data_IF_611650108575
#
_entry.id   IF_611650108575
#
_cell.length_a   1.000
_cell.length_b   1.000
_cell.length_c   1.000
_cell.angle_alpha   90.00
_cell.angle_beta   90.00
_cell.angle_gamma   90.00
#
_symmetry.space_group_name_H-M   'P 1'
#
loop_
_entity.id
_entity.type
_entity.pdbx_description
1 polymer ?
#
# COMPACT_ATOMS: atom_id res chain seq x y z
N UNK A 1 21.40 3.54 44.56
CA UNK A 1 20.73 4.59 44.49
C UNK A 1 20.44 5.21 43.03
N UNK A 2 18.74 4.48 42.93
CA UNK A 2 18.71 3.99 41.36
C UNK A 2 18.35 5.63 41.07
N UNK A 3 18.72 6.53 39.74
CA UNK A 3 17.97 7.34 39.73
C UNK A 3 17.21 7.00 38.11
N UNK A 4 15.99 7.40 38.49
CA UNK A 4 14.66 7.60 37.74
C UNK A 4 15.23 7.93 36.72
N UNK A 5 14.40 7.15 35.36
CA UNK A 5 14.40 7.61 33.85
C UNK A 5 13.25 7.61 33.69
N UNK A 6 13.05 8.74 33.98
CA UNK A 6 11.46 9.62 33.47
C UNK A 6 11.62 9.40 32.44
N UNK A 7 10.34 9.11 31.82
CA UNK A 7 9.76 9.40 30.38
C UNK A 7 9.81 10.33 29.11
N UNK A 8 10.58 10.55 28.81
CA UNK A 8 10.89 12.08 28.28
C UNK A 8 9.95 11.54 26.93
N UNK A 9 8.77 12.09 26.70
CA UNK A 9 7.91 11.92 25.68
C UNK A 9 8.49 12.62 24.43
N UNK A 10 8.19 11.75 23.22
CA UNK A 10 8.67 11.81 22.16
C UNK A 10 8.41 12.85 21.58
N UNK A 11 7.94 13.47 22.04
CA UNK A 11 6.86 14.95 21.49
C UNK A 11 7.76 15.71 21.92
N UNK A 12 8.34 15.96 23.11
CA UNK A 12 9.15 16.77 23.96
C UNK A 12 10.59 17.02 23.20
N UNK A 13 11.03 15.99 23.21
CA UNK A 13 12.37 16.00 21.71
C UNK A 13 12.27 16.47 20.48
N UNK A 14 10.73 16.53 19.67
CA UNK A 14 10.57 17.00 18.61
C UNK A 14 10.11 18.49 18.62
N UNK A 15 9.67 18.66 19.97
CA UNK A 15 9.70 20.38 20.15
C UNK A 15 10.50 21.29 20.45
N UNK A 16 11.98 20.09 21.14
CA UNK A 16 13.08 21.02 21.33
C UNK A 16 14.14 20.71 19.93
N UNK A 17 14.20 20.14 19.27
CA UNK A 17 14.58 19.94 18.03
C UNK A 17 14.24 20.89 16.98
N UNK A 18 13.45 21.72 16.92
CA UNK A 18 12.48 22.75 16.59
C UNK A 18 13.35 23.99 16.77
N UNK A 19 14.10 24.22 15.94
CA UNK A 19 14.87 26.13 16.20
C UNK A 19 13.66 27.15 15.76
N UNK A 20 13.12 28.12 16.93
CA UNK A 20 12.00 28.57 16.52
C UNK A 20 12.18 30.23 15.33
N UNK A 21 13.99 29.85 14.99
CA UNK A 21 14.48 30.38 13.99
C UNK A 21 14.23 29.75 12.67
N UNK A 22 14.01 28.43 12.45
CA UNK A 22 13.86 28.20 11.34
C UNK A 22 12.30 28.26 10.55
N UNK A 23 11.94 29.75 10.11
CA UNK A 23 11.19 30.30 9.01
C UNK A 23 11.16 29.02 8.07
N UNK A 24 9.87 28.15 7.60
CA UNK A 24 9.27 27.26 6.53
C UNK A 24 9.96 28.22 5.41
N UNK A 25 11.23 28.26 4.77
CA UNK A 25 11.63 28.95 3.91
C UNK A 25 11.39 27.97 2.74
N UNK A 26 10.02 28.65 1.59
CA UNK A 26 9.14 28.21 0.78
C UNK A 26 10.78 27.76 -0.39
N UNK A 27 10.85 26.93 -0.62
CA UNK A 27 12.02 26.91 -1.64
C UNK A 27 11.63 27.23 -3.07
N UNK A 28 12.31 27.71 -3.90
CA UNK A 28 11.71 28.09 -5.00
C UNK A 28 12.09 26.66 -6.12
N UNK A 29 11.44 25.76 -5.64
CA UNK A 29 11.41 24.40 -6.69
C UNK A 29 9.91 24.26 -7.18
N UNK A 30 10.13 23.76 -8.56
CA UNK A 30 9.40 23.59 -9.45
C UNK A 30 7.73 22.17 -8.53
N UNK A 31 7.14 22.83 -8.39
CA UNK A 31 6.06 21.51 -7.20
C UNK A 31 5.92 20.34 -8.47
N UNK A 32 5.69 20.39 -9.91
CA UNK A 32 5.90 18.97 -11.09
C UNK A 32 6.70 18.39 -10.48
N UNK A 33 7.69 18.45 -9.49
CA UNK A 33 8.78 17.57 -9.45
C UNK A 33 7.95 16.11 -8.56
N UNK A 34 7.01 16.47 -7.91
CA UNK A 34 6.49 15.46 -7.31
C UNK A 34 5.40 14.64 -8.10
N UNK A 35 4.66 15.30 -9.30
CA UNK A 35 3.80 14.42 -10.16
C UNK A 35 5.09 13.11 -10.43
N UNK A 36 5.79 12.53 -11.00
CA UNK A 36 5.95 11.36 -11.19
C UNK A 36 6.18 10.65 -9.96
N UNK A 37 6.48 11.23 -8.52
CA UNK A 37 6.15 10.32 -7.41
C UNK A 37 5.07 9.47 -7.24
N UNK A 38 3.86 10.83 -7.40
CA UNK A 38 2.19 10.77 -7.44
C UNK A 38 2.06 9.60 -8.24
N UNK A 39 2.49 9.89 -9.47
CA UNK A 39 2.00 8.61 -10.59
C UNK A 39 1.94 7.44 -10.37
N UNK A 40 3.48 7.15 -9.66
CA UNK A 40 4.08 6.05 -9.19
C UNK A 40 2.99 5.38 -8.12
N UNK A 41 2.72 6.65 -6.90
CA UNK A 41 1.31 5.95 -5.91
C UNK A 41 0.18 5.45 -6.78
N UNK A 42 -0.04 6.04 -7.95
CA UNK A 42 -1.98 5.87 -7.89
C UNK A 42 -1.32 4.36 -9.05
N UNK A 43 -0.39 4.27 -9.48
CA UNK A 43 0.09 2.90 -10.51
C UNK A 43 0.11 1.47 -9.47
N UNK A 44 0.80 2.18 -8.50
CA UNK A 44 1.27 1.08 -7.51
C UNK A 44 -0.13 0.62 -6.76
N UNK A 45 -0.35 1.08 -6.02
CA UNK A 45 -1.73 1.59 -5.38
C UNK A 45 -2.72 0.68 -6.24
N UNK A 46 -2.90 0.62 -6.94
CA UNK A 46 -3.89 0.60 -8.06
C UNK A 46 -3.71 -1.51 -8.42
N UNK A 47 -2.46 -1.65 -9.04
CA UNK A 47 -2.04 -2.80 -9.63
C UNK A 47 -2.15 -3.66 -8.18
N UNK A 48 -1.63 -2.91 -7.13
CA UNK A 48 -1.34 -3.78 -5.78
C UNK A 48 -3.20 -4.26 -4.98
N UNK A 49 -3.94 -3.16 -5.24
CA UNK A 49 -5.48 -3.66 -5.31
C UNK A 49 -6.15 -4.83 -6.08
N UNK A 50 -5.40 -4.52 -7.11
CA UNK A 50 -6.12 -5.45 -8.38
C UNK A 50 -5.40 -6.78 -7.87
N UNK A 51 -3.92 -7.05 -7.58
CA UNK A 51 -3.62 -8.56 -7.09
C UNK A 51 -3.96 -8.93 -5.95
N UNK A 52 -4.79 -8.08 -4.74
CA UNK A 52 -5.55 -8.16 -3.81
C UNK A 52 -6.93 -8.85 -3.42
N UNK A 53 -7.22 -8.76 -5.15
CA UNK A 53 -8.75 -9.42 -5.07
C UNK A 53 -8.72 -10.74 -6.08
N UNK A 54 -7.21 -11.17 -6.62
CA UNK A 54 -6.81 -12.50 -6.79
C UNK A 54 -6.33 -13.19 -5.76
N UNK A 55 -5.25 -12.63 -4.85
CA UNK A 55 -4.59 -13.11 -3.84
C UNK A 55 -4.84 -13.72 -2.62
N UNK A 56 -4.47 -14.03 -1.69
CA UNK A 56 -5.10 -14.17 -0.15
C UNK A 56 -4.51 -12.74 0.81
N UNK A 57 -5.68 -12.29 1.39
CA UNK A 57 -4.68 -10.93 2.05
C UNK A 57 -3.13 -11.34 3.03
N UNK A 58 -2.95 -12.89 3.16
CA UNK A 58 -1.87 -12.94 4.02
C UNK A 58 -0.86 -13.35 2.91
N UNK A 59 -0.72 -13.48 1.77
CA UNK A 59 0.26 -13.54 0.78
C UNK A 59 0.71 -11.98 0.12
N UNK A 60 -0.61 -11.48 -0.29
CA UNK A 60 -0.62 -10.09 -0.22
C UNK A 60 0.36 -9.32 0.68
N UNK A 61 0.39 -9.44 2.07
CA UNK A 61 1.04 -8.98 2.89
C UNK A 61 2.33 -9.47 3.04
N UNK A 62 2.57 -10.84 2.87
CA UNK A 62 4.36 -11.31 3.03
C UNK A 62 4.86 -10.71 1.41
N UNK A 63 4.05 -10.62 0.67
CA UNK A 63 5.06 -9.96 -0.92
C UNK A 63 5.21 -8.50 -0.93
N UNK A 64 4.86 -7.98 0.20
CA UNK A 64 5.81 -6.74 0.68
C UNK A 64 7.10 -6.59 1.04
N UNK A 65 7.57 -8.03 1.13
CA UNK A 65 8.93 -8.30 1.90
C UNK A 65 9.74 -7.80 0.19
N UNK A 66 8.85 -7.74 -1.19
CA UNK A 66 9.88 -7.81 -1.77
C UNK A 66 10.01 -5.86 -2.56
N UNK A 67 9.50 -5.20 -1.39
CA UNK A 67 9.69 -3.71 -1.37
C UNK A 67 11.52 -3.31 -0.74
N UNK A 68 11.01 -4.68 0.02
CA UNK A 68 12.88 -3.94 0.44
C UNK A 68 13.50 -4.48 -0.51
N UNK A 69 13.75 -5.52 -0.95
CA UNK A 69 14.90 -5.72 -2.14
C UNK A 69 14.66 -4.47 -3.44
N UNK A 70 13.74 -4.27 -4.04
CA UNK A 70 13.36 -3.44 -4.77
C UNK A 70 13.93 -2.13 -4.25
N UNK A 71 13.70 -1.46 -2.96
CA UNK A 71 13.97 -0.43 -2.63
C UNK A 71 15.46 -0.50 -2.41
N UNK A 72 16.16 -1.25 -1.79
CA UNK A 72 17.14 -1.73 -1.71
C UNK A 72 18.77 -1.66 -2.70
N UNK A 73 17.94 -2.18 -3.71
CA UNK A 73 18.55 -2.39 -5.12
C UNK A 73 18.44 -0.32 -6.09
N UNK A 74 17.29 -0.42 -5.98
CA UNK A 74 17.33 1.02 -6.64
C UNK A 74 17.87 2.57 -6.39
N UNK A 75 18.12 2.15 -4.65
CA UNK A 75 18.61 3.03 -3.85
C UNK A 75 20.26 3.19 -4.50
N UNK A 76 20.81 2.14 -4.56
CA UNK A 76 22.26 2.06 -5.27
C UNK A 76 22.53 3.12 -6.25
N UNK A 77 21.62 2.71 -7.67
CA UNK A 77 20.92 3.43 -8.83
C UNK A 77 20.88 4.82 -8.31
N UNK A 78 20.11 5.19 -7.41
CA UNK A 78 19.81 6.49 -7.91
C UNK A 78 20.00 8.28 -6.96
N UNK A 79 20.54 7.10 -5.52
CA UNK A 79 21.16 7.80 -4.07
C UNK A 79 22.64 7.64 -4.22
N UNK A 80 23.46 6.64 -5.15
CA UNK A 80 24.24 6.03 -4.81
C UNK A 80 24.79 5.56 -3.21
N UNK A 81 23.58 4.84 -2.82
CA UNK A 81 23.68 4.07 -1.67
C UNK A 81 24.65 3.35 -1.33
N UNK A 82 25.77 3.09 0.01
CA UNK A 82 26.48 1.96 -0.30
C UNK A 82 25.97 1.08 0.62
N UNK A 83 25.42 -0.13 0.14
CA UNK A 83 24.98 -1.00 0.86
C UNK A 83 26.36 -2.27 1.23
N UNK A 84 26.19 -2.44 2.90
CA UNK A 84 26.94 -3.40 3.56
C UNK A 84 26.69 -4.17 3.01
N UNK A 85 28.01 -5.34 3.57
CA UNK A 85 27.83 -6.92 3.03
C UNK A 85 26.66 -7.55 4.40
N UNK A 86 26.61 -7.66 5.27
CA UNK A 86 25.70 -8.01 5.96
C UNK A 86 24.10 -7.54 5.35
N UNK A 87 23.86 -6.19 4.93
CA UNK A 87 22.98 -5.88 4.09
C UNK A 87 22.25 -7.16 2.87
N UNK A 88 23.37 -7.17 2.12
CA UNK A 88 23.46 -7.92 0.61
C UNK A 88 22.81 -9.69 1.32
N UNK A 89 23.33 -9.77 2.62
CA UNK A 89 22.84 -11.49 3.05
C UNK A 89 21.22 -10.85 3.69
N UNK A 90 20.76 -9.91 4.00
CA UNK A 90 19.48 -9.47 4.20
C UNK A 90 18.23 -10.12 3.09
N UNK A 91 19.03 -9.26 1.98
CA UNK A 91 18.15 -8.76 0.69
C UNK A 91 18.47 -10.70 0.02
N UNK A 92 19.31 -11.42 0.28
CA UNK A 92 19.22 -12.34 -0.73
C UNK A 92 18.25 -13.15 0.47
N UNK A 93 18.18 -13.53 1.69
CA UNK A 93 17.40 -14.04 2.60
C UNK A 93 16.01 -13.65 2.07
N UNK A 94 15.49 -12.48 1.95
CA UNK A 94 14.05 -11.87 1.62
C UNK A 94 13.88 -12.36 0.01
N UNK A 95 14.92 -12.76 -0.70
CA UNK A 95 14.61 -13.24 -2.05
C UNK A 95 14.26 -14.26 -2.05
N UNK A 96 14.52 -15.62 -1.19
CA UNK A 96 14.87 -16.75 -0.67
C UNK A 96 12.99 -16.88 -0.06
N UNK A 97 12.97 -16.13 1.18
CA UNK A 97 11.52 -15.83 1.34
C UNK A 97 10.20 -15.36 0.44
N UNK A 98 10.80 -15.05 -0.48
CA UNK A 98 9.87 -14.32 -1.71
C UNK A 98 9.52 -15.56 -2.71
N UNK A 99 10.59 -16.19 -2.70
CA UNK A 99 10.49 -17.40 -3.74
C UNK A 99 9.31 -18.76 -3.06
N UNK A 100 9.89 -18.95 -1.57
CA UNK A 100 9.04 -19.90 -0.86
C UNK A 100 7.51 -19.65 -0.62
N UNK A 101 7.08 -18.30 -0.64
CA UNK A 101 6.04 -18.04 -0.49
C UNK A 101 5.39 -18.10 -1.88
N UNK A 102 6.01 -17.85 -2.80
CA UNK A 102 5.02 -18.37 -3.96
C UNK A 102 5.13 -19.79 -4.91
N UNK A 103 6.12 -20.58 -4.47
CA UNK A 103 6.47 -21.71 -4.57
C UNK A 103 5.16 -22.25 -3.96
N UNK A 104 4.73 -21.89 -2.18
CA UNK A 104 3.93 -22.55 -1.68
C UNK A 104 2.16 -22.27 -2.00
N UNK A 105 1.73 -20.70 -2.81
CA UNK A 105 0.80 -21.17 -3.71
C UNK A 105 0.69 -21.57 -4.93
N UNK A 106 1.26 -21.97 -5.32
CA UNK A 106 1.14 -22.84 -6.37
C UNK A 106 1.09 -24.04 -5.84
N UNK A 107 1.58 -24.58 -5.35
CA UNK A 107 1.41 -26.26 -4.68
C UNK A 107 0.13 -26.24 -3.93
N UNK A 108 -0.71 -25.70 -3.26
CA UNK A 108 -2.07 -25.87 -2.47
C UNK A 108 -2.68 -25.04 -2.79
N UNK A 109 -2.70 -23.76 -3.79
CA UNK A 109 -3.98 -23.71 -4.17
C UNK A 109 -4.26 -25.35 -5.05
N UNK A 110 -5.96 -24.76 -4.47
CA UNK A 110 -6.77 -26.31 -4.86
C UNK A 110 -6.61 -26.95 -6.63
N UNK A 111 -6.72 -28.23 -6.24
CA UNK A 111 -6.82 -29.04 -7.55
C UNK A 111 -7.60 -28.74 -9.06
N UNK A 112 -8.64 -27.70 -8.91
CA UNK A 112 -9.15 -26.43 -9.75
C UNK A 112 -8.71 -25.75 -10.81
N UNK A 113 -7.99 -25.84 -11.48
CA UNK A 113 -7.19 -25.36 -12.65
C UNK A 113 -7.33 -23.75 -13.05
N UNK A 114 -8.69 -23.18 -12.41
CA UNK A 114 -9.15 -21.69 -12.58
C UNK A 114 -8.23 -21.13 -11.36
N UNK A 115 -8.55 -21.56 -10.25
CA UNK A 115 -8.39 -20.97 -8.60
C UNK A 115 -7.24 -20.88 -8.40
N UNK A 116 -5.46 -21.57 -9.14
CA UNK A 116 -4.29 -21.69 -9.53
C UNK A 116 -3.90 -20.64 -10.19
N UNK A 117 -4.48 -20.50 -11.38
CA UNK A 117 -4.20 -19.20 -11.93
C UNK A 117 -3.98 -17.95 -11.59
N UNK A 118 -5.39 -17.82 -11.13
CA UNK A 118 -6.11 -16.32 -10.26
C UNK A 118 -4.76 -16.04 -9.53
N UNK A 119 -4.72 -17.24 -8.33
CA UNK A 119 -3.79 -16.66 -7.51
C UNK A 119 -1.95 -16.20 -7.59
N UNK A 120 -1.69 -16.86 -8.78
CA UNK A 120 -0.58 -16.61 -9.31
C UNK A 120 -0.63 -15.04 -9.99
N UNK A 121 -1.42 -14.41 -10.64
CA UNK A 121 -1.28 -13.74 -11.33
C UNK A 121 -1.58 -12.45 -10.66
N UNK A 122 -2.37 -12.73 -9.34
CA UNK A 122 -2.64 -11.65 -7.94
C UNK A 122 -0.90 -11.72 -7.49
N UNK A 123 -0.36 -12.69 -7.52
CA UNK A 123 1.00 -12.44 -6.49
C UNK A 123 2.38 -12.11 -7.45
N UNK A 124 2.18 -12.11 -8.71
CA UNK A 124 2.80 -11.38 -9.67
C UNK A 124 2.81 -10.02 -9.97
N UNK A 125 1.28 -9.70 -9.86
CA UNK A 125 1.10 -8.12 -10.23
C UNK A 125 1.47 -7.49 -8.59
N UNK A 126 1.44 -8.39 -7.52
CA UNK A 126 1.24 -7.89 -6.18
C UNK A 126 3.46 -7.05 -5.80
N UNK A 127 3.42 -8.11 -6.66
CA UNK A 127 5.57 -8.50 -6.77
C UNK A 127 5.89 -7.07 -7.89
N UNK A 128 4.96 -6.82 -8.99
CA UNK A 128 5.42 -6.15 -9.61
C UNK A 128 4.93 -4.30 -9.07
N UNK A 129 3.93 -4.37 -8.41
CA UNK A 129 3.26 -3.43 -7.63
C UNK A 129 4.71 -2.52 -6.91
N UNK A 130 5.29 -3.81 -6.52
CA UNK A 130 6.33 -2.93 -5.04
C UNK A 130 7.46 -2.24 -5.84
N UNK A 131 7.85 -2.45 -7.39
CA UNK A 131 8.76 -1.58 -7.91
C UNK A 131 8.39 -0.43 -8.21
N UNK A 132 7.32 -0.39 -8.46
CA UNK A 132 6.43 1.39 -8.53
C UNK A 132 6.71 2.04 -6.99
N UNK A 133 6.16 1.63 -6.04
CA UNK A 133 6.37 1.96 -4.40
C UNK A 133 7.71 2.19 -3.94
N UNK A 134 8.57 1.12 -4.34
CA UNK A 134 9.73 1.24 -4.54
C UNK A 134 10.54 2.75 -5.21
N UNK A 135 10.31 2.98 -6.51
CA UNK A 135 10.45 3.69 -7.39
C UNK A 135 9.81 5.39 -6.72
N UNK A 136 8.64 5.44 -6.38
CA UNK A 136 7.77 6.83 -5.13
C UNK A 136 9.28 6.65 -3.97
N UNK A 137 9.18 5.96 -3.49
CA UNK A 137 9.78 6.08 -1.94
C UNK A 137 11.33 6.76 -2.45
N UNK A 138 12.32 6.00 -3.26
CA UNK A 138 13.10 6.46 -3.69
C UNK A 138 13.31 7.73 -4.03
N UNK A 139 12.13 8.21 -5.23
CA UNK A 139 12.16 9.51 -5.99
C UNK A 139 12.09 10.57 -5.01
N UNK A 140 10.99 10.45 -4.04
CA UNK A 140 10.68 11.39 -2.60
C UNK A 140 11.86 11.62 -1.97
N UNK A 141 12.73 10.54 -1.48
CA UNK A 141 13.76 10.53 -0.36
C UNK A 141 14.83 11.24 -1.63
N UNK A 142 15.30 11.65 -2.49
CA UNK A 142 16.08 12.48 -3.63
C UNK A 142 15.65 13.43 -3.71
N UNK A 143 14.67 13.54 -3.77
CA UNK A 143 13.67 15.24 -3.81
C UNK A 143 13.83 15.95 -2.90
N UNK A 144 13.31 15.16 -1.60
CA UNK A 144 13.19 15.85 -0.24
C UNK A 144 14.83 16.14 0.26
N UNK A 145 15.91 15.59 0.10
CA UNK A 145 17.23 16.24 0.36
C UNK A 145 17.57 17.39 -0.57
N UNK A 146 17.64 17.11 -1.97
CA UNK A 146 17.96 17.88 -2.80
C UNK A 146 17.31 19.13 -2.28
N UNK A 147 15.91 19.01 -2.33
CA UNK A 147 15.54 20.56 -2.47
C UNK A 147 15.35 21.34 -0.75
N UNK A 148 15.52 20.24 0.31
CA UNK A 148 15.19 20.71 1.72
C UNK A 148 13.97 20.80 1.92
N UNK A 149 13.23 20.19 0.92
CA UNK A 149 11.81 20.81 1.51
C UNK A 149 11.32 20.10 1.95
N UNK A 150 9.94 20.85 3.20
CA UNK A 150 9.44 20.37 4.49
C UNK A 150 8.41 19.71 4.26
N UNK A 151 8.56 17.88 4.77
CA UNK A 151 7.64 17.06 4.44
C UNK A 151 6.41 17.28 4.78
N UNK A 152 5.46 17.92 5.56
CA UNK A 152 4.20 18.40 5.71
C UNK A 152 3.73 19.30 4.21
N UNK A 153 4.84 20.36 3.49
CA UNK A 153 4.51 21.17 2.38
C UNK A 153 4.49 19.71 1.56
N UNK A 154 5.27 18.64 1.20
CA UNK A 154 5.64 18.01 0.01
C UNK A 154 4.15 16.60 0.00
N UNK A 155 3.65 16.39 1.49
CA UNK A 155 2.92 15.12 1.67
C UNK A 155 1.23 16.17 1.16
N UNK A 156 1.36 17.64 1.28
CA UNK A 156 0.38 18.52 0.11
C UNK A 156 0.08 18.28 -0.98
N UNK A 157 1.31 18.61 -1.67
CA UNK A 157 1.48 18.84 -2.95
C UNK A 157 1.56 17.38 -3.61
N UNK A 158 2.11 16.82 -3.12
CA UNK A 158 1.45 15.27 -3.10
C UNK A 158 -0.02 14.78 -3.50
N UNK A 159 -0.53 15.24 -2.63
CA UNK A 159 -2.01 14.48 -2.27
C UNK A 159 -2.67 15.32 -3.04
N UNK A 160 -2.33 16.51 -3.73
CA UNK A 160 -3.08 17.36 -4.20
C UNK A 160 -2.93 16.94 -5.61
N UNK A 161 -1.74 16.44 -6.06
CA UNK A 161 -1.50 15.93 -7.55
C UNK A 161 -2.43 14.42 -7.67
N UNK A 162 -2.28 14.04 -6.41
CA UNK A 162 -3.20 12.15 -6.13
C UNK A 162 -4.48 12.52 -6.81
N UNK A 163 -5.23 13.16 -5.96
CA UNK A 163 -6.58 13.78 -6.08
C UNK A 163 -7.19 14.17 -7.58
N UNK A 164 -5.90 14.90 -8.21
CA UNK A 164 -6.37 15.38 -9.71
C UNK A 164 -5.82 14.28 -10.65
N UNK A 165 -5.23 12.98 -10.34
CA UNK A 165 -4.56 12.25 -11.47
C UNK A 165 -5.82 11.15 -10.92
N UNK A 166 -6.53 10.77 -9.69
CA UNK A 166 -6.89 9.84 -8.89
C UNK A 166 -8.65 10.17 -10.07
N UNK A 167 -9.02 11.56 -9.90
CA UNK A 167 -10.02 11.49 -10.90
C UNK A 167 -9.92 11.88 -12.44
N UNK A 168 -8.72 12.10 -12.42
CA UNK A 168 -8.28 11.74 -14.25
C UNK A 168 -8.77 10.38 -14.53
N UNK A 169 -8.18 9.47 -13.50
CA UNK A 169 -7.87 7.90 -13.73
C UNK A 169 -9.12 7.29 -13.70
N UNK A 170 -10.30 8.13 -12.65
CA UNK A 170 -11.31 7.18 -12.75
C UNK A 170 -12.42 7.59 -14.25
N UNK A 171 -12.21 8.17 -15.14
CA UNK A 171 -12.79 8.70 -16.72
C UNK A 171 -12.68 7.08 -17.11
N UNK A 172 -11.18 6.94 -17.60
CA UNK A 172 -11.07 6.06 -18.48
C UNK A 172 -11.38 4.65 -18.14
N UNK A 173 -10.99 4.39 -16.67
CA UNK A 173 -11.21 3.21 -16.04
C UNK A 173 -12.98 2.74 -15.49
N UNK A 174 -13.68 3.27 -15.80
CA UNK A 174 -15.15 3.96 -16.22
C UNK A 174 -15.45 2.95 -17.90
N UNK A 175 -14.82 3.22 -18.99
CA UNK A 175 -14.94 2.53 -20.11
C UNK A 175 -14.05 1.15 -20.20
N UNK A 176 -13.17 1.02 -19.35
CA UNK A 176 -12.46 -0.84 -19.65
C UNK A 176 -13.47 -1.84 -18.97
N UNK A 177 -13.58 -2.76 -19.58
CA UNK A 177 -14.67 -4.06 -19.57
C UNK A 177 -13.40 -5.19 -18.69
N UNK A 178 -13.41 -5.56 -17.91
CA UNK A 178 -12.93 -6.35 -17.39
C UNK A 178 -13.72 -8.12 -17.68
N UNK A 179 -12.28 -9.18 -17.99
CA UNK A 179 -12.82 -10.09 -17.54
C UNK A 179 -13.72 -11.39 -16.99
N UNK A 180 -14.45 -12.02 -16.60
CA UNK A 180 -15.11 -12.48 -15.85
C UNK A 180 -14.48 -13.28 -14.28
N UNK A 181 -13.26 -13.19 -14.34
CA UNK A 181 -12.09 -13.58 -13.60
C UNK A 181 -12.39 -12.29 -12.56
N UNK A 182 -12.98 -11.28 -12.97
CA UNK A 182 -12.75 -9.93 -11.96
C UNK A 182 -13.42 -9.45 -11.92
N UNK A 183 -14.99 -9.39 -12.39
CA UNK A 183 -16.57 -9.12 -12.06
C UNK A 183 -17.33 -10.26 -12.20
N UNK A 184 -18.10 -10.45 -11.58
CA UNK A 184 -19.74 -11.33 -12.05
C UNK A 184 -20.73 -10.42 -12.43
N UNK A 185 -20.47 -8.86 -12.84
CA UNK A 185 -21.88 -8.54 -13.23
C UNK A 185 -21.75 -8.60 -14.68
N UNK A 186 -23.34 -8.42 -15.45
CA UNK A 186 -23.44 -8.62 -16.71
C UNK A 186 -23.04 -7.95 -17.84
N UNK A 187 -22.55 -6.80 -17.24
CA UNK A 187 -21.67 -5.60 -17.96
C UNK A 187 -20.65 -5.90 -17.52
N UNK A 188 -19.74 -6.88 -17.06
CA UNK A 188 -18.30 -6.87 -16.80
C UNK A 188 -17.30 -5.58 -16.43
N UNK A 189 -18.09 -4.97 -15.45
CA UNK A 189 -17.17 -3.92 -15.07
C UNK A 189 -17.08 -4.07 -13.34
N UNK A 190 -15.89 -3.54 -13.29
CA UNK A 190 -15.73 -3.56 -11.79
C UNK A 190 -16.45 -2.75 -10.76
N UNK A 191 -17.40 -2.08 -11.49
CA UNK A 191 -18.04 -1.52 -10.29
C UNK A 191 -19.61 -2.34 -10.44
N UNK A 192 -20.07 -2.05 -9.33
CA UNK A 192 -21.53 -2.62 -9.26
C UNK A 192 -22.93 -1.49 -9.25
N UNK A 193 -23.56 -1.31 -10.86
CA UNK A 193 -24.29 -0.68 -11.29
C UNK A 193 -25.71 -0.88 -10.70
N UNK A 194 -25.98 -0.72 -9.84
CA UNK A 194 -27.50 -1.39 -9.10
C UNK A 194 -28.47 -0.28 -9.79
N UNK A 195 -28.34 0.56 -11.02
CA UNK A 195 -28.33 1.51 -11.39
C UNK A 195 -30.30 0.56 -12.69
N UNK A 196 -29.83 -0.52 -13.43
CA UNK A 196 -30.92 -1.46 -13.88
C UNK A 196 -31.66 -1.64 -12.79
N UNK A 197 -31.49 -2.35 -11.92
CA UNK A 197 -32.24 -3.42 -11.26
C UNK A 197 -33.24 -3.13 -10.48
N UNK A 198 -33.15 -1.68 -10.09
CA UNK A 198 -34.67 -0.65 -9.40
C UNK A 198 -35.19 -0.15 -10.22
N UNK A 199 -35.21 0.15 -11.41
CA UNK A 199 -36.04 0.44 -12.93
C UNK A 199 -36.68 -1.04 -13.33
N UNK A 200 -36.28 -2.38 -13.53
CA UNK A 200 -36.64 -3.38 -13.97
C UNK A 200 -37.61 -3.50 -12.26
N UNK A 201 -37.40 -3.17 -11.05
CA UNK A 201 -38.33 -3.90 -9.86
C UNK A 201 -39.66 -2.70 -10.19
N UNK A 202 -39.39 -1.68 -10.85
CA UNK A 202 -40.58 -0.67 -10.92
C UNK A 202 -41.39 -0.57 -12.05
N UNK A 203 -40.87 -1.22 -12.85
CA UNK A 203 -41.81 -1.55 -14.48
C UNK A 203 -42.28 -3.27 -13.77
N UNK A 204 -41.81 -4.24 -13.13
CA UNK A 204 -42.48 -5.18 -12.68
C UNK A 204 -43.38 -5.15 -12.22
N UNK A 205 -43.09 -4.13 -11.08
CA UNK A 205 -44.45 -3.95 -10.27
C UNK A 205 -45.53 -3.38 -10.51
N UNK A 206 -45.03 -2.54 -11.66
CA UNK A 206 -46.44 -1.68 -12.59
C UNK A 206 -46.99 -2.41 -13.41
N UNK A 207 -46.62 -3.40 -14.17
CA UNK A 207 -47.19 -4.68 -14.87
C UNK A 207 -47.66 -5.70 -14.51
N UNK A 208 -47.71 -5.42 -13.00
CA UNK A 208 -48.25 -6.72 -12.33
C UNK A 208 -49.78 -6.04 -11.75
N UNK A 209 -50.07 -4.98 -11.70
CA UNK A 209 -51.07 -4.39 -11.96
C UNK A 209 -52.13 -4.27 -12.59
N UNK A 210 -51.78 -4.16 -13.88
CA UNK A 210 -52.39 -4.24 -15.56
C UNK A 210 -52.78 -5.56 -16.28
N UNK A 211 -53.67 -6.18 -15.71
CA UNK A 211 -53.99 -7.44 -16.04
C UNK A 211 -53.72 -7.59 -17.69
N UNK A 212 -53.34 -6.76 -18.68
CA UNK A 212 -53.02 -7.56 -19.76
C UNK A 212 -52.15 -8.08 -20.40
N UNK A 213 -51.58 -9.48 -20.67
CA UNK A 213 -51.27 -10.23 -20.89
C UNK A 213 -50.87 -10.24 -22.05
N UNK A 214 -49.97 -9.27 -22.57
CA UNK A 214 -49.74 -9.15 -24.12
C UNK A 214 -47.90 -9.40 -24.37
N UNK A 215 -47.41 -10.10 -24.94
CA UNK A 215 -46.52 -11.08 -25.65
C UNK A 215 -45.43 -9.97 -25.88
N UNK A 216 -44.69 -9.88 -24.51
CA UNK A 216 -43.36 -8.89 -24.70
C UNK A 216 -41.89 -9.60 -24.57
N UNK A 217 -42.03 -10.00 -26.32
CA UNK A 217 -41.27 -10.04 -27.33
C UNK A 217 -40.28 -8.69 -26.97
N UNK A 218 -38.44 -9.82 -26.49
CA UNK A 218 -37.54 -8.52 -26.59
C UNK A 218 -37.44 -6.91 -25.98
N UNK A 219 -37.61 -6.91 -24.58
CA UNK A 219 -36.53 -5.57 -24.25
C UNK A 219 -35.63 -5.92 -24.42
N UNK A 220 -34.49 -5.14 -25.63
CA UNK A 220 -33.10 -5.38 -25.98
C UNK A 220 -32.87 -3.66 -25.33
N UNK A 221 -32.25 -4.34 -23.90
CA UNK A 221 -32.17 -2.90 -23.19
C UNK A 221 -30.87 -2.52 -24.20
N UNK A 222 -31.11 -1.58 -24.81
CA UNK A 222 -29.68 -0.77 -25.88
C UNK A 222 -28.86 -0.56 -25.47
N UNK A 223 -27.81 -1.06 -25.43
CA UNK A 223 -26.52 -1.04 -24.78
C UNK A 223 -26.08 0.51 -25.38
N UNK A 224 -26.21 1.52 -23.96
CA UNK A 224 -26.19 2.93 -24.71
C UNK A 224 -24.21 3.04 -25.38
N UNK A 225 -24.57 3.93 -26.23
CA UNK A 225 -23.48 3.92 -27.79
C UNK A 225 -22.17 4.58 -26.51
N UNK A 226 -21.30 4.07 -27.11
CA UNK A 226 -19.60 4.44 -26.67
C UNK A 226 -19.14 5.72 -26.04
N UNK A 227 -20.15 6.92 -26.97
CA UNK A 227 -20.11 8.24 -26.57
C UNK A 227 -21.47 9.03 -25.96
N UNK A 228 -21.70 8.35 -24.85
CA UNK A 228 -23.52 9.48 -24.54
C UNK A 228 -22.97 10.12 -23.16
N UNK A 229 -23.33 11.33 -23.16
CA UNK A 229 -23.18 11.92 -21.78
C UNK A 229 -23.93 11.72 -20.88
N UNK A 230 -24.79 10.74 -21.14
CA UNK A 230 -25.28 9.83 -19.68
C UNK A 230 -24.53 9.37 -18.86
N UNK A 231 -23.01 9.09 -19.40
CA UNK A 231 -22.34 7.91 -18.41
C UNK A 231 -21.51 8.55 -17.85
N UNK A 232 -21.14 9.85 -17.99
CA UNK A 232 -20.37 11.00 -16.61
C UNK A 232 -21.83 11.33 -15.90
N UNK A 233 -22.98 11.72 -15.53
CA UNK A 233 -24.42 11.36 -15.24
C UNK A 233 -24.15 10.57 -13.86
N UNK A 234 -24.10 9.29 -14.66
CA UNK A 234 -24.50 7.99 -13.34
C UNK A 234 -23.07 8.03 -12.80
N UNK A 235 -21.72 8.29 -12.86
CA UNK A 235 -20.62 8.48 -12.04
C UNK A 235 -20.59 9.57 -10.92
N UNK A 236 -21.07 10.92 -11.49
CA UNK A 236 -22.03 11.90 -10.51
C UNK A 236 -22.58 11.56 -9.80
N UNK A 237 -23.68 10.56 -10.13
CA UNK A 237 -25.13 9.89 -9.13
C UNK A 237 -24.36 9.33 -7.99
N UNK A 238 -23.81 8.03 -8.65
CA UNK A 238 -22.86 7.41 -7.28
C UNK A 238 -22.24 8.54 -6.06
N UNK A 239 -21.47 9.56 -6.70
CA UNK A 239 -20.64 10.27 -5.49
C UNK A 239 -21.72 10.97 -4.53
N UNK A 240 -23.28 11.29 -5.63
CA UNK A 240 -24.12 12.01 -4.73
C UNK A 240 -24.24 11.22 -3.64
N UNK A 241 -24.78 9.49 -4.58
CA UNK A 241 -25.33 8.93 -3.62
C UNK A 241 -24.82 8.89 -2.24
N UNK A 242 -23.16 8.20 -2.19
CA UNK A 242 -22.43 8.25 -1.35
C UNK A 242 -22.66 9.74 -0.27
N UNK A 243 -22.84 11.10 -0.81
CA UNK A 243 -22.59 11.51 0.41
C UNK A 243 -24.19 11.73 0.79
N UNK A 244 -25.20 11.13 0.09
CA UNK A 244 -26.56 10.90 0.32
C UNK A 244 -26.47 9.62 1.86
N UNK A 245 -25.39 8.90 1.85
CA UNK A 245 -25.23 7.93 2.63
C UNK A 245 -24.85 8.52 3.91
N UNK A 246 -23.82 9.08 3.90
CA UNK A 246 -22.70 9.28 4.36
C UNK A 246 -23.69 10.51 5.65
N UNK A 247 -25.12 11.58 5.24
CA UNK A 247 -25.66 11.71 5.87
C UNK A 247 -26.89 11.28 6.20
N UNK A 248 -26.76 10.20 5.88
CA UNK A 248 -28.24 8.88 6.43
C UNK A 248 -27.56 8.47 8.00
N UNK A 249 -26.42 7.94 8.11
CA UNK A 249 -25.37 7.31 8.75
C UNK A 249 -24.48 7.78 9.33
N UNK A 250 -23.78 8.43 9.92
CA UNK A 250 -23.38 9.79 10.83
C UNK A 250 -21.66 9.05 10.87
N UNK A 251 -21.87 7.25 11.19
CA UNK A 251 -20.99 6.76 11.32
C UNK A 251 -19.92 6.39 10.61
N UNK A 252 -20.25 6.04 9.66
CA UNK A 252 -19.85 6.17 7.96
C UNK A 252 -18.81 7.54 8.13
N UNK A 253 -19.35 8.85 8.40
CA UNK A 253 -18.54 9.80 8.26
C UNK A 253 -17.66 9.80 9.55
N UNK A 254 -17.78 9.09 10.56
CA UNK A 254 -16.63 9.16 11.66
C UNK A 254 -15.40 8.63 11.00
N UNK A 255 -15.95 7.30 10.35
CA UNK A 255 -14.95 5.94 9.92
C UNK A 255 -13.81 6.33 8.74
N UNK A 256 -14.66 7.42 7.82
CA UNK A 256 -13.85 7.98 7.05
C UNK A 256 -13.45 9.01 7.19
N UNK A 257 -13.19 9.80 8.04
CA UNK A 257 -12.60 11.02 8.57
C UNK A 257 -11.14 10.41 9.27
N UNK A 258 -11.82 9.20 10.32
CA UNK A 258 -10.76 8.71 11.41
C UNK A 258 -9.56 8.54 10.40
N UNK A 259 -10.23 7.32 9.07
CA UNK A 259 -9.03 6.75 8.44
C UNK A 259 -8.44 7.52 7.49
N UNK A 260 -9.22 9.19 6.71
CA UNK A 260 -8.10 9.93 6.62
C UNK A 260 -7.36 10.29 7.04
N UNK A 261 -7.45 10.89 8.17
CA UNK A 261 -6.54 11.60 9.45
C UNK A 261 -5.85 10.68 9.80
N UNK A 262 -5.97 9.08 9.91
CA UNK A 262 -4.76 8.54 10.14
C UNK A 262 -3.74 8.05 8.69
N UNK A 263 -4.34 8.13 7.36
CA UNK A 263 -3.25 8.38 6.23
C UNK A 263 -2.79 9.50 6.56
N UNK A 264 -2.93 10.64 6.48
CA UNK A 264 -2.23 12.14 6.25
C UNK A 264 -1.10 11.57 7.28
N UNK A 265 -1.18 11.38 8.72
CA UNK A 265 -0.32 11.63 9.49
C UNK A 265 0.61 10.27 9.17
N UNK A 266 0.60 9.17 8.47
CA UNK A 266 1.04 8.03 8.30
C UNK A 266 2.08 8.69 7.22
N UNK A 267 1.39 9.08 6.03
CA UNK A 267 2.04 9.75 4.97
C UNK A 267 3.13 10.43 5.25
N UNK A 268 2.70 11.53 6.10
CA UNK A 268 3.72 13.03 6.74
C UNK A 268 5.05 12.21 7.31
N UNK A 269 4.39 11.04 8.70
CA UNK A 269 5.69 10.53 9.38
C UNK A 269 6.59 9.56 8.35
N UNK A 270 5.83 9.10 7.42
CA UNK A 270 6.67 8.58 6.30
C UNK A 270 7.36 9.47 6.04
N UNK A 271 7.40 10.63 5.17
CA UNK A 271 8.21 11.65 4.14
C UNK A 271 9.62 12.36 5.47
N UNK A 272 8.84 12.23 6.60
CA UNK A 272 9.74 12.43 7.69
C UNK A 272 10.45 11.88 7.74
N UNK A 273 10.72 10.86 8.36
CA UNK A 273 11.58 8.79 8.03
C UNK A 273 12.46 9.00 6.81
N UNK A 274 11.86 9.35 5.51
CA UNK A 274 12.19 9.90 4.53
C UNK A 274 13.43 10.21 4.25
N UNK A 275 13.12 11.70 4.53
CA UNK A 275 13.96 13.19 4.58
C UNK A 275 15.13 12.45 5.69
N UNK A 276 14.95 12.95 6.98
CA UNK A 276 15.88 12.36 7.99
C UNK A 276 16.70 11.30 8.17
N UNK A 277 16.19 10.33 7.85
CA UNK A 277 16.96 8.87 7.54
C UNK A 277 17.18 8.50 6.15
N UNK A 278 16.38 7.55 5.78
CA UNK A 278 16.22 6.93 4.62
C UNK A 278 15.10 6.41 4.09
N UNK A 279 14.76 6.48 3.04
CA UNK A 279 13.66 5.72 2.16
C UNK A 279 13.52 4.04 2.66
N UNK A 280 14.95 3.53 2.71
CA UNK A 280 15.81 2.18 3.33
C UNK A 280 15.15 2.12 4.65
N UNK A 281 15.09 2.92 5.66
CA UNK A 281 14.56 3.05 6.93
C UNK A 281 12.69 3.13 7.17
N UNK A 282 12.29 4.06 6.33
CA UNK A 282 10.85 3.96 6.10
C UNK A 282 10.37 2.17 5.73
N UNK A 283 10.80 1.81 4.62
CA UNK A 283 10.63 0.46 4.06
C UNK A 283 10.46 -0.87 5.63
N UNK A 284 11.07 -0.23 6.66
CA UNK A 284 11.15 -1.07 7.30
C UNK A 284 10.14 -1.27 8.49
N UNK A 285 10.17 0.32 8.96
CA UNK A 285 8.81 0.60 9.57
C UNK A 285 7.60 -0.11 8.76
N UNK A 286 7.59 0.31 7.86
CA UNK A 286 6.30 -0.30 6.82
C UNK A 286 6.41 -1.76 7.22
N UNK A 287 7.69 -2.52 7.37
CA UNK A 287 7.66 -3.98 7.63
C UNK A 287 7.11 -4.57 8.79
N UNK A 288 7.68 -3.51 9.68
CA UNK A 288 7.46 -3.65 11.33
C UNK A 288 5.57 -4.09 11.28
N UNK A 289 5.25 -2.66 10.72
CA UNK A 289 3.71 -2.89 10.48
C UNK A 289 2.74 -4.22 10.32
N UNK A 290 3.41 -4.48 9.08
CA UNK A 290 3.12 -6.33 8.53
C UNK A 290 3.37 -7.18 9.43
N UNK A 291 4.17 -6.86 9.90
CA UNK A 291 4.72 -8.18 11.07
C UNK A 291 3.41 -7.94 12.37
N UNK A 292 3.17 -6.91 12.48
CA UNK A 292 2.20 -6.82 14.02
C UNK A 292 0.65 -7.12 13.54
N UNK A 293 0.31 -6.43 12.06
CA UNK A 293 -0.81 -7.12 11.71
C UNK A 293 -0.79 -8.66 11.01
N UNK A 294 -0.13 -9.27 10.60
CA UNK A 294 -0.25 -10.87 10.67
C UNK A 294 -0.13 -11.60 12.07
N UNK A 295 0.34 -11.39 12.84
CA UNK A 295 0.38 -11.68 14.06
C UNK A 295 -0.38 -11.79 14.99
N UNK A 296 -1.25 -10.48 15.13
CA UNK A 296 -2.88 -10.39 15.57
C UNK A 296 -3.86 -11.13 14.36
N UNK A 297 -3.64 -11.07 13.07
CA UNK A 297 -4.41 -11.90 12.42
C UNK A 297 -4.68 -13.27 12.77
N UNK A 298 -3.51 -14.03 12.98
CA UNK A 298 -3.29 -15.11 13.42
C UNK A 298 -4.05 -15.73 13.93
N UNK A 299 -4.38 -15.25 15.82
CA UNK A 299 -5.18 -15.70 16.47
C UNK A 299 -6.71 -14.97 16.28
N UNK A 300 -6.98 -14.13 15.66
CA UNK A 300 -8.27 -13.30 15.49
C UNK A 300 -8.49 -14.45 14.31
N UNK A 301 -8.11 -14.67 13.75
CA UNK A 301 -9.41 -15.37 12.14
C UNK A 301 -9.12 -16.64 12.29
N UNK A 302 -8.70 -17.84 13.12
CA UNK A 302 -8.51 -18.99 12.80
C UNK A 302 -8.43 -19.69 12.01
N UNK A 303 -7.32 -19.08 10.90
CA UNK A 303 -7.11 -19.88 9.77
C UNK A 303 -5.86 -20.93 9.50
N UNK A 304 -6.84 -21.84 9.19
CA UNK A 304 -5.69 -23.65 8.12
C UNK A 304 -4.75 -22.80 7.78
N UNK A 305 -3.57 -22.69 8.37
CA UNK A 305 -2.20 -21.80 7.34
C UNK A 305 -1.63 -23.40 7.23
N UNK A 306 -0.96 -23.42 5.91
CA UNK A 306 0.08 -23.93 5.00
C UNK A 306 1.47 -23.54 5.92
N UNK A 307 2.03 -24.98 6.49
CA UNK A 307 2.93 -24.76 7.05
C UNK A 307 4.17 -24.49 6.44
N UNK A 308 4.18 -24.31 4.95
CA UNK A 308 5.50 -24.42 4.22
C UNK A 308 5.48 -22.66 4.14
N UNK A 309 4.06 -21.81 3.66
CA UNK A 309 4.07 -20.72 3.64
C UNK A 309 4.36 -19.77 5.20
N UNK A 310 4.65 -20.62 6.36
CA UNK A 310 5.30 -19.74 7.43
C UNK A 310 6.49 -19.51 7.54
N UNK A 311 7.26 -20.83 6.80
CA UNK A 311 8.47 -21.07 6.54
C UNK A 311 9.27 -19.92 5.66
N UNK A 312 8.41 -19.44 4.52
CA UNK A 312 8.51 -18.00 3.88
C UNK A 312 8.40 -17.12 4.18
N UNK A 313 7.66 -17.36 5.49
CA UNK A 313 7.24 -15.56 6.36
C UNK A 313 8.42 -15.45 6.95
N UNK A 314 9.07 -16.55 7.53
CA UNK A 314 10.06 -16.69 8.72
C UNK A 314 11.22 -15.99 8.07
N UNK A 315 11.43 -16.84 7.21
CA UNK A 315 12.38 -16.27 6.51
C UNK A 315 12.85 -14.55 5.46
N UNK A 316 11.62 -14.53 5.34
CA UNK A 316 11.60 -13.02 4.99
C UNK A 316 11.83 -12.30 5.99
N UNK A 317 10.78 -12.21 7.24
CA UNK A 317 11.03 -11.74 8.88
C UNK A 317 12.58 -11.43 9.28
N UNK A 318 13.90 -12.76 9.08
CA UNK A 318 14.79 -12.70 9.45
C UNK A 318 15.86 -11.85 8.03
N UNK A 319 15.02 -12.51 6.99
CA UNK A 319 15.99 -11.43 6.06
C UNK A 319 16.52 -9.78 6.07
N UNK A 320 14.49 -9.56 6.76
CA UNK A 320 14.23 -7.73 7.01
C UNK A 320 15.38 -7.51 8.52
N UNK A 321 15.46 -8.24 9.43
CA UNK A 321 16.39 -8.11 10.64
C UNK A 321 17.69 -8.12 10.28
N UNK A 322 18.12 -9.10 9.38
CA UNK A 322 19.55 -8.93 8.89
C UNK A 322 19.60 -7.51 8.18
N UNK A 323 19.15 -7.31 7.50
CA UNK A 323 18.71 -5.96 6.29
C UNK A 323 19.58 -4.85 7.59
N UNK A 324 18.52 -4.66 7.92
CA UNK A 324 18.68 -3.23 9.39
C UNK A 324 19.74 -4.09 10.24
N UNK A 325 20.44 -4.64 10.21
CA UNK A 325 21.37 -4.57 11.36
C UNK A 325 20.79 -4.81 12.75
N UNK A 326 19.49 -5.34 12.69
CA UNK A 326 18.82 -4.95 14.27
C UNK A 326 18.81 -5.72 15.18
N UNK A 327 19.68 -7.14 14.83
CA UNK A 327 20.23 -8.51 15.70
C UNK A 327 22.09 -8.15 15.71
N UNK A 328 22.02 -7.78 14.39
CA UNK A 328 23.95 -8.21 14.17
C UNK A 328 24.74 -6.86 15.38
N UNK A 329 23.57 -5.34 14.83
CA UNK A 329 24.71 -3.75 15.31
C UNK A 329 24.66 -4.64 16.63
N UNK A 330 23.73 -4.47 17.68
CA UNK A 330 23.47 -4.53 19.51
C UNK A 330 24.28 -5.99 19.46
N UNK A 331 24.41 -6.93 18.85
CA UNK A 331 24.64 -8.43 19.44
C UNK A 331 26.63 -8.32 18.95
N UNK A 332 26.71 -7.78 17.74
CA UNK A 332 28.24 -7.39 17.71
C UNK A 332 28.71 -6.42 18.44
N UNK A 333 28.38 -4.81 19.00
CA UNK A 333 28.61 -4.28 19.84
C UNK A 333 28.82 -4.64 21.37
N UNK A 334 27.62 -6.02 21.62
CA UNK A 334 28.01 -6.42 22.75
C UNK A 334 28.80 -7.48 23.28
N UNK A 335 29.31 -8.39 22.12
CA UNK A 335 30.26 -9.38 22.10
C UNK A 335 32.05 -8.81 21.63
N UNK A 336 31.82 -8.16 21.07
CA UNK A 336 33.26 -7.57 20.26
C UNK A 336 34.19 -6.26 20.80
N UNK A 337 33.46 -5.40 21.04
CA UNK A 337 33.45 -4.13 21.46
C UNK A 337 33.93 -4.09 23.26
N UNK A 338 33.47 -4.97 24.35
CA UNK A 338 34.02 -5.24 25.62
C UNK A 338 35.41 -5.78 25.51
N UNK A 339 35.62 -6.26 24.82
CA UNK A 339 36.96 -6.87 24.74
C UNK A 339 38.05 -6.01 24.61
N UNK A 340 37.81 -5.08 23.91
CA UNK A 340 39.27 -3.79 23.35
C UNK A 340 39.35 -2.91 24.71
N UNK A 341 38.10 -2.77 25.44
CA UNK A 341 38.80 -2.26 26.58
C UNK A 341 39.30 -2.54 27.50
N UNK A 342 38.66 -3.84 27.75
CA UNK A 342 39.74 -4.43 28.89
C UNK A 342 41.29 -4.79 28.43
N UNK A 343 41.23 -5.12 27.19
CA UNK A 343 42.71 -5.14 27.16
C UNK A 343 43.70 -4.12 27.58
N UNK A 344 43.39 -3.04 26.44
CA UNK A 344 44.01 -1.76 26.71
C UNK A 344 44.29 -1.17 28.38
N UNK A 345 43.37 -1.95 29.67
CA UNK A 345 43.30 -1.27 30.66
C UNK A 345 44.51 -2.49 31.50
N UNK A 346 44.42 -3.85 30.82
CA UNK A 346 45.46 -4.68 31.51
C UNK A 346 47.22 -4.47 30.93
N UNK A 347 47.22 -2.98 29.97
CA UNK A 347 48.97 -3.10 29.53
C UNK A 347 49.33 -1.64 29.83
N UNK A 348 49.31 -1.02 30.69
CA UNK A 348 49.41 -0.26 31.63
C UNK A 348 49.63 0.08 33.17
#
# INVERSE_FOLDING_TARGET
>A
MTRHYESVSWWYLLTLSANPEDEPRIPRFNPFVFLPAAVCDIIATSVSYVGLTLTSASSYQMLRGALIVCTGLLSIVWLRARIKLFQWSGMILCVAGLAVVGLTDIYFSGDEPGEQSNVIIGDFLCAISQIFVAVQLVSEQKYLRQYNVDPLFAVGIEGIFGIILLCAAMVPMYYIHVPPTFSTNPEHRLEVSEAPERLMEKGVNKSSSDGRKHDLMGIDVQKPPFFSSSRIVFFLQDVLYAFKEIKVQPMILAALGGTTISIAFFNFAGLTVSKNLSATTRTVLDSVRVILIWAAEMPLFGQKFIPLQLIGFALLIAGMFVYNDLVFGPWFRRRVLPKMDTSQCLTK
#
